data_IF_149560341136
#
_entry.id   IF_149560341136
#
_cell.length_a   1.000
_cell.length_b   1.000
_cell.length_c   1.000
_cell.angle_alpha   90.00
_cell.angle_beta   90.00
_cell.angle_gamma   90.00
#
_symmetry.space_group_name_H-M   'P 1'
#
loop_
_entity.id
_entity.type
_entity.pdbx_description
1 polymer ?
#
# COMPACT_ATOMS: atom_id res chain seq x y z
N UNK A 1 -32.02 -8.97 2.07
CA UNK A 1 -31.23 -7.67 1.07
C UNK A 1 -31.28 -8.69 -0.03
N UNK A 2 -31.74 -7.75 -1.15
CA UNK A 2 -31.62 -9.19 -2.16
C UNK A 2 -31.87 -8.11 -3.50
N UNK A 3 -31.26 -6.95 -3.63
CA UNK A 3 -31.36 -5.80 -5.34
C UNK A 3 -30.51 -6.92 -6.13
N UNK A 4 -31.73 -6.43 -7.61
CA UNK A 4 -31.69 -7.26 -8.62
C UNK A 4 -29.98 -6.89 -9.00
N UNK A 5 -29.21 -8.01 -9.77
CA UNK A 5 -27.65 -8.07 -10.20
C UNK A 5 -27.56 -6.65 -11.12
N UNK A 6 -26.77 -5.92 -10.83
CA UNK A 6 -26.55 -4.95 -11.79
C UNK A 6 -24.69 -4.57 -12.17
N UNK A 7 -24.64 -4.46 -13.17
CA UNK A 7 -23.10 -3.93 -13.47
C UNK A 7 -22.77 -2.93 -13.15
N UNK A 8 -23.81 -1.38 -12.12
CA UNK A 8 -23.15 -0.89 -11.74
C UNK A 8 -22.67 -1.51 -10.13
N UNK A 9 -23.20 -2.17 -10.18
CA UNK A 9 -23.31 -3.02 -8.19
C UNK A 9 -21.41 -4.10 -8.62
N UNK A 10 -21.43 -4.43 -9.48
CA UNK A 10 -20.18 -5.34 -10.20
C UNK A 10 -19.56 -4.42 -10.30
N UNK A 11 -19.11 -3.19 -10.47
CA UNK A 11 -18.47 -2.26 -10.58
C UNK A 11 -17.77 -1.19 -9.09
N UNK A 12 -18.85 -1.29 -8.40
CA UNK A 12 -19.10 -0.76 -7.23
C UNK A 12 -17.75 -1.94 -6.45
N UNK A 13 -18.32 -3.01 -6.67
CA UNK A 13 -17.87 -4.49 -6.11
C UNK A 13 -16.58 -4.49 -6.08
N UNK A 14 -16.31 -4.34 -7.40
CA UNK A 14 -14.93 -4.22 -7.94
C UNK A 14 -14.15 -3.18 -7.66
N UNK A 15 -14.48 -1.95 -7.51
CA UNK A 15 -13.71 -1.08 -6.95
C UNK A 15 -12.94 -1.33 -5.58
N UNK A 16 -14.18 -1.86 -4.59
CA UNK A 16 -13.68 -2.25 -2.50
C UNK A 16 -12.75 -3.05 -2.88
N UNK A 17 -12.87 -4.32 -3.74
CA UNK A 17 -12.13 -5.72 -4.17
C UNK A 17 -10.41 -5.04 -4.19
N UNK A 18 -10.91 -4.12 -5.79
CA UNK A 18 -9.25 -3.31 -5.84
C UNK A 18 -8.43 -2.49 -4.40
N UNK A 19 -9.70 -2.09 -4.08
CA UNK A 19 -8.99 -1.03 -2.75
C UNK A 19 -8.26 -2.59 -1.54
N UNK A 20 -9.26 -3.21 -1.30
CA UNK A 20 -8.51 -4.26 -0.42
C UNK A 20 -7.28 -5.01 -0.48
N UNK A 21 -7.13 -5.48 -1.94
CA UNK A 21 -6.40 -5.90 -2.40
C UNK A 21 -4.95 -5.28 -2.30
N UNK A 22 -4.81 -3.69 -2.17
CA UNK A 22 -3.79 -3.14 -2.37
C UNK A 22 -3.42 -2.53 -0.86
N UNK A 23 -4.56 -2.56 0.36
CA UNK A 23 -4.42 -2.15 1.25
C UNK A 23 -4.26 -2.81 2.28
N UNK A 24 -4.41 -4.36 2.20
CA UNK A 24 -4.30 -5.36 3.06
C UNK A 24 -5.12 -5.31 4.02
N UNK A 25 -6.76 -4.29 3.81
CA UNK A 25 -7.69 -4.23 4.81
C UNK A 25 -9.04 -4.61 4.46
N UNK A 26 -9.62 -5.71 5.04
CA UNK A 26 -10.90 -6.17 4.95
C UNK A 26 -12.06 -4.75 5.32
N UNK A 27 -12.94 -5.14 3.64
CA UNK A 27 -14.12 -3.57 4.07
C UNK A 27 -14.77 -3.94 5.37
N UNK A 28 -15.11 -5.19 5.57
CA UNK A 28 -15.82 -5.23 7.43
C UNK A 28 -14.73 -5.64 8.45
N UNK A 29 -13.69 -4.84 8.38
CA UNK A 29 -12.47 -4.51 9.69
C UNK A 29 -13.28 -3.80 10.40
N UNK A 30 -13.08 -4.13 11.91
CA UNK A 30 -13.54 -3.12 13.30
C UNK A 30 -12.95 -2.00 13.30
N UNK A 31 -12.10 -1.61 12.73
CA UNK A 31 -11.96 0.02 12.03
C UNK A 31 -13.08 0.40 11.30
N UNK A 32 -13.63 -0.01 10.54
CA UNK A 32 -14.10 0.52 9.52
C UNK A 32 -16.03 0.51 10.10
N UNK A 33 -16.46 1.23 10.90
CA UNK A 33 -17.60 1.43 11.91
C UNK A 33 -18.10 3.38 11.70
N UNK A 34 -18.98 3.84 12.10
CA UNK A 34 -19.37 4.74 12.30
C UNK A 34 -19.65 5.74 11.21
N UNK A 35 -19.67 4.88 9.77
CA UNK A 35 -19.91 5.39 8.45
C UNK A 35 -18.16 5.43 7.82
N UNK A 36 -16.96 5.25 8.72
CA UNK A 36 -16.23 5.07 8.00
C UNK A 36 -16.04 3.51 7.33
N UNK A 37 -15.65 3.86 6.04
CA UNK A 37 -15.28 2.62 5.59
C UNK A 37 -13.72 3.10 4.11
N UNK A 38 -13.91 1.75 3.73
CA UNK A 38 -12.42 1.64 3.07
C UNK A 38 -12.10 2.60 1.63
N UNK A 39 -13.26 2.99 1.05
CA UNK A 39 -13.56 3.88 0.01
C UNK A 39 -12.93 5.45 0.65
N UNK A 40 -13.78 5.54 2.08
CA UNK A 40 -13.56 7.22 2.47
C UNK A 40 -12.00 7.31 3.09
N UNK A 41 -11.75 5.56 3.79
CA UNK A 41 -10.11 6.00 4.39
C UNK A 41 -9.30 5.75 3.50
N UNK A 42 -9.19 5.44 1.73
CA UNK A 42 -8.55 5.56 0.72
C UNK A 42 -8.66 6.95 0.50
N UNK A 43 -9.88 7.81 0.15
CA UNK A 43 -10.39 9.15 0.05
C UNK A 43 -8.95 10.02 0.76
N UNK A 44 -9.67 10.05 2.20
CA UNK A 44 -8.48 10.57 2.89
C UNK A 44 -6.87 10.63 3.02
N UNK A 45 -6.49 9.65 2.78
CA UNK A 45 -5.26 9.19 2.97
C UNK A 45 -4.19 9.63 1.50
N UNK A 46 -4.96 9.89 0.46
CA UNK A 46 -4.28 10.23 -1.26
C UNK A 46 -4.46 11.48 -1.35
N UNK A 47 -2.75 11.81 -1.69
CA UNK A 47 -1.90 11.31 -2.20
C UNK A 47 -0.86 11.17 -1.22
N UNK A 48 -1.05 12.34 0.03
CA UNK A 48 0.09 12.24 0.91
C UNK A 48 0.17 11.04 1.50
N UNK A 49 -0.33 10.40 2.51
CA UNK A 49 0.08 8.86 3.20
C UNK A 49 -0.08 8.02 2.34
N UNK A 50 0.18 8.08 1.35
CA UNK A 50 -0.01 6.43 0.38
C UNK A 50 0.70 5.45 1.30
N UNK A 51 1.91 5.61 1.66
CA UNK A 51 2.67 4.52 2.42
C UNK A 51 2.40 4.22 3.78
N UNK A 52 1.48 4.66 4.31
CA UNK A 52 0.66 4.37 5.63
C UNK A 52 -0.28 3.83 5.43
N UNK A 53 -0.82 3.05 4.45
CA UNK A 53 -2.19 2.79 3.90
C UNK A 53 -1.94 1.74 3.06
N UNK A 54 -0.82 1.60 2.39
CA UNK A 54 -0.82 0.52 1.54
C UNK A 54 -0.52 -0.78 2.28
N UNK A 55 -0.79 -2.00 1.97
CA UNK A 55 -0.17 -2.84 2.65
C UNK A 55 1.56 -3.46 2.36
N UNK A 56 2.07 -3.72 3.56
CA UNK A 56 3.56 -3.61 3.82
C UNK A 56 4.11 -4.63 2.75
N UNK A 57 3.46 -5.78 2.33
CA UNK A 57 3.87 -6.46 1.29
C UNK A 57 4.19 -6.13 -0.10
N UNK A 58 3.46 -4.60 -0.62
CA UNK A 58 3.72 -4.33 -1.62
C UNK A 58 4.91 -3.81 -1.11
N UNK A 59 5.66 -3.45 -0.29
CA UNK A 59 6.75 -2.42 -0.34
C UNK A 59 8.12 -3.27 -0.06
N UNK A 60 9.19 -3.07 -0.82
CA UNK A 60 9.86 -3.66 -0.62
C UNK A 60 10.54 -4.03 0.62
N UNK A 61 10.57 -5.15 0.92
CA UNK A 61 11.77 -5.54 2.09
C UNK A 61 12.78 -5.82 1.91
N UNK A 62 13.85 -4.71 2.69
CA UNK A 62 15.14 -5.36 2.80
C UNK A 62 15.06 -6.62 3.12
N UNK A 63 15.34 -7.93 2.60
CA UNK A 63 15.75 -9.13 3.16
C UNK A 63 16.94 -8.84 3.26
N UNK A 64 17.50 -8.41 5.01
CA UNK A 64 18.44 -8.56 5.27
C UNK A 64 19.20 -10.29 5.48
N UNK A 65 19.34 -10.86 4.64
CA UNK A 65 20.03 -11.84 4.72
C UNK A 65 20.77 -12.48 6.41
N UNK A 66 20.13 -12.84 6.90
CA UNK A 66 20.39 -13.68 8.13
C UNK A 66 21.83 -14.27 8.42
N UNK A 67 22.73 -15.04 9.69
CA UNK A 67 22.11 -14.91 10.65
C UNK A 67 22.76 -14.53 12.05
N UNK A 68 22.70 -13.06 12.87
CA UNK A 68 23.54 -13.21 14.61
C UNK A 68 22.84 -14.51 15.13
N UNK A 69 23.70 -15.41 15.32
CA UNK A 69 23.47 -16.22 16.20
C UNK A 69 24.63 -15.19 17.56
N UNK A 70 23.17 -14.38 18.00
CA UNK A 70 24.00 -14.21 19.50
C UNK A 70 23.75 -15.54 20.42
N UNK A 71 25.07 -16.04 20.10
CA UNK A 71 25.61 -16.95 21.19
C UNK A 71 25.37 -16.82 22.58
N UNK A 72 24.87 -17.53 23.56
CA UNK A 72 24.38 -17.77 25.01
C UNK A 72 25.51 -17.57 25.34
N UNK A 73 25.62 -16.75 26.58
CA UNK A 73 26.84 -16.77 27.51
C UNK A 73 27.59 -15.62 27.29
N UNK A 74 28.24 -14.21 27.79
CA UNK A 74 28.54 -14.60 29.29
C UNK A 74 28.14 -13.01 30.00
N UNK A 75 27.92 -12.43 31.23
CA UNK A 75 27.74 -11.48 31.99
C UNK A 75 29.77 -11.63 32.29
N UNK A 76 30.00 -10.28 32.27
CA UNK A 76 30.97 -10.56 33.42
C UNK A 76 30.94 -8.43 33.53
N UNK A 77 30.53 -8.02 35.29
CA UNK A 77 30.03 -6.63 35.72
C UNK A 77 31.21 -6.12 35.61
N UNK A 78 31.45 -4.65 35.69
CA UNK A 78 32.05 -3.73 36.37
C UNK A 78 31.98 -1.97 35.59
N UNK A 79 31.25 -1.64 36.04
CA UNK A 79 30.36 -0.80 37.22
C UNK A 79 30.82 0.59 37.96
N UNK A 80 29.61 1.58 36.87
CA UNK A 80 29.40 3.06 37.50
C UNK A 80 29.05 3.65 36.70
N UNK A 81 28.08 4.08 36.05
CA UNK A 81 27.41 5.04 35.41
C UNK A 81 26.15 5.32 35.83
N UNK A 82 25.58 6.57 36.13
CA UNK A 82 24.26 7.17 35.75
C UNK A 82 24.29 8.21 34.44
N UNK A 83 24.31 7.64 33.81
CA UNK A 83 23.78 8.52 32.11
C UNK A 83 22.35 7.85 32.15
N UNK A 84 21.23 9.45 31.63
CA UNK A 84 20.24 9.52 31.11
C UNK A 84 20.07 9.79 29.54
N UNK A 85 20.58 8.40 29.83
CA UNK A 85 20.53 9.20 27.56
C UNK A 85 19.09 8.89 27.07
N UNK A 86 18.81 10.31 26.70
CA UNK A 86 18.40 10.24 25.52
C UNK A 86 17.74 8.91 24.53
N UNK A 87 16.96 8.10 24.82
CA UNK A 87 16.05 6.82 24.24
C UNK A 87 15.69 7.90 22.55
N UNK A 88 16.25 8.48 22.00
CA UNK A 88 16.55 8.82 19.91
C UNK A 88 16.36 6.91 19.54
N UNK A 89 15.23 6.20 19.71
CA UNK A 89 15.06 5.06 19.01
C UNK A 89 14.94 5.35 17.94
N UNK A 90 16.12 4.99 17.00
CA UNK A 90 16.33 4.89 15.87
C UNK A 90 15.52 4.86 14.90
N UNK A 91 14.73 5.61 14.03
CA UNK A 91 13.63 6.18 12.86
C UNK A 91 14.47 5.37 11.95
N UNK A 92 13.91 3.55 11.71
CA UNK A 92 14.39 3.09 10.55
C UNK A 92 14.14 3.96 9.36
N UNK A 93 14.88 3.73 8.48
CA UNK A 93 15.19 4.54 7.36
C UNK A 93 13.56 4.79 6.69
N UNK A 94 12.52 5.61 6.85
CA UNK A 94 11.47 5.47 6.36
C UNK A 94 11.28 4.88 4.58
N UNK A 95 11.81 4.34 4.26
CA UNK A 95 11.52 3.40 2.74
C UNK A 95 11.17 4.44 2.33
N UNK A 96 11.93 5.05 1.49
CA UNK A 96 11.61 5.59 -0.11
C UNK A 96 11.53 5.11 -1.17
N UNK A 97 9.80 4.64 -0.94
CA UNK A 97 9.05 4.32 -1.78
C UNK A 97 9.93 4.71 -3.12
N UNK A 98 9.73 3.87 -4.38
CA UNK A 98 10.15 4.07 -5.97
C UNK A 98 8.92 5.20 -6.30
N UNK A 99 9.53 5.95 -6.95
CA UNK A 99 8.49 7.11 -7.76
C UNK A 99 7.38 6.59 -8.76
N UNK A 100 7.98 5.78 -9.62
CA UNK A 100 6.85 4.87 -10.23
C UNK A 100 5.97 4.16 -9.97
N UNK A 101 6.90 3.35 -8.95
CA UNK A 101 5.83 2.55 -7.69
C UNK A 101 4.75 3.27 -7.25
N UNK A 102 5.15 4.67 -6.40
CA UNK A 102 4.41 5.43 -6.18
C UNK A 102 3.19 5.79 -6.61
N UNK A 103 3.84 6.31 -7.74
CA UNK A 103 2.78 6.72 -8.87
C UNK A 103 1.50 5.92 -9.29
N UNK A 104 2.11 4.41 -8.96
CA UNK A 104 1.27 3.66 -10.19
C UNK A 104 0.21 3.15 -8.84
N UNK A 105 1.06 3.26 -7.56
CA UNK A 105 -0.24 2.81 -6.19
C UNK A 105 -1.38 4.01 -6.30
N UNK A 106 -1.01 5.14 -6.57
CA UNK A 106 -1.94 6.45 -6.61
C UNK A 106 -2.63 6.34 -7.22
N UNK A 107 -2.51 5.85 -8.80
CA UNK A 107 -3.37 6.01 -9.87
C UNK A 107 -4.42 4.35 -9.75
N UNK A 108 -4.11 3.38 -9.08
CA UNK A 108 -4.43 1.89 -8.61
C UNK A 108 -5.89 2.35 -7.80
N UNK A 109 -5.59 3.19 -6.75
CA UNK A 109 -6.39 3.53 -5.40
C UNK A 109 -6.97 4.34 -6.06
N UNK A 110 -7.06 5.58 -6.87
CA UNK A 110 -7.69 6.06 -7.25
C UNK A 110 -8.74 5.65 -8.18
N UNK A 111 -8.29 4.64 -9.73
CA UNK A 111 -9.58 3.69 -9.90
C UNK A 111 -10.30 3.26 -9.02
N UNK A 112 -10.11 2.76 -8.09
CA UNK A 112 -10.65 2.03 -7.25
C UNK A 112 -11.52 3.07 -6.27
N UNK A 113 -11.63 4.05 -6.25
CA UNK A 113 -11.88 5.44 -5.42
C UNK A 113 -13.18 5.66 -6.95
N UNK A 114 -12.66 5.81 -7.88
CA UNK A 114 -13.57 5.85 -9.43
C UNK A 114 -14.51 4.76 -9.47
N UNK A 115 -14.48 3.43 -9.19
CA UNK A 115 -15.04 2.55 -9.26
C UNK A 115 -16.66 2.80 -7.86
N UNK A 116 -15.67 2.76 -6.78
CA UNK A 116 -16.29 2.72 -5.47
C UNK A 116 -17.18 4.07 -5.21
N UNK A 117 -17.87 4.90 -5.71
CA UNK A 117 -18.58 6.23 -6.03
C UNK A 117 -20.09 5.41 -5.44
N UNK A 118 -20.67 6.48 -4.32
CA UNK A 118 -21.95 5.99 -3.92
C UNK A 118 -22.90 6.26 -4.94
N UNK A 119 -23.15 6.68 -5.49
CA UNK A 119 -23.99 7.06 -6.72
C UNK A 119 -23.63 6.64 -7.90
N UNK A 120 -24.34 5.50 -8.47
CA UNK A 120 -23.95 4.34 -9.60
C UNK A 120 -23.73 5.58 -11.02
N UNK A 121 -24.10 6.55 -11.08
CA UNK A 121 -23.94 7.74 -12.13
C UNK A 121 -22.12 8.43 -12.14
N UNK A 122 -21.82 8.26 -11.09
CA UNK A 122 -20.64 8.89 -11.11
C UNK A 122 -19.64 7.69 -10.92
N UNK A 123 -19.91 6.61 -11.03
CA UNK A 123 -19.20 5.53 -11.17
C UNK A 123 -18.24 5.37 -12.57
N UNK A 124 -16.89 5.29 -12.67
CA UNK A 124 -16.23 4.64 -13.98
C UNK A 124 -17.03 3.33 -14.59
N UNK A 125 -17.10 3.60 -16.11
CA UNK A 125 -17.77 2.32 -16.32
C UNK A 125 -16.36 1.10 -16.46
N UNK A 126 -16.90 -0.01 -16.55
CA UNK A 126 -15.70 -1.11 -16.42
C UNK A 126 -14.87 -1.34 -17.71
N UNK A 127 -15.27 -0.74 -18.46
CA UNK A 127 -14.10 -0.72 -20.05
C UNK A 127 -13.03 0.50 -19.94
N UNK A 128 -13.73 1.70 -19.08
CA UNK A 128 -12.45 2.45 -19.09
C UNK A 128 -11.37 2.20 -17.72
N UNK A 129 -11.98 1.18 -16.48
CA UNK A 129 -11.56 0.61 -15.81
C UNK A 129 -10.34 -0.11 -15.85
N UNK A 130 -11.06 -1.03 -17.15
CA UNK A 130 -10.01 -2.11 -17.76
C UNK A 130 -8.68 -1.13 -18.39
N UNK A 131 -9.30 -0.27 -19.55
CA UNK A 131 -8.46 0.59 -19.96
C UNK A 131 -7.17 1.69 -19.07
N UNK A 132 -7.87 2.06 -18.19
CA UNK A 132 -6.70 2.68 -17.19
C UNK A 132 -6.48 1.62 -16.46
N UNK A 133 -6.17 0.38 -15.80
CA UNK A 133 -5.67 -0.51 -15.11
C UNK A 133 -4.08 -1.03 -16.52
N UNK A 134 -4.66 -1.37 -17.72
CA UNK A 134 -3.51 -1.97 -18.86
C UNK A 134 -2.73 -0.68 -19.02
N UNK A 135 -3.15 0.62 -18.60
CA UNK A 135 -2.27 1.79 -18.84
C UNK A 135 -1.08 1.92 -17.82
N UNK A 136 -1.64 1.64 -16.33
CA UNK A 136 -0.89 1.71 -15.45
C UNK A 136 0.24 0.57 -15.09
N UNK A 137 -0.21 -0.63 -15.61
CA UNK A 137 0.37 -2.11 -15.87
C UNK A 137 1.53 -1.92 -17.42
N UNK A 138 0.99 -1.20 -17.74
CA UNK A 138 2.30 -0.99 -19.06
C UNK A 138 3.21 0.17 -18.66
N UNK A 139 2.84 1.35 -17.64
CA UNK A 139 4.00 2.28 -17.75
C UNK A 139 4.49 1.43 -16.65
N UNK A 140 3.96 1.14 -15.43
CA UNK A 140 4.65 0.02 -14.41
C UNK A 140 5.67 -0.56 -15.10
N UNK A 141 5.56 -1.84 -16.00
CA UNK A 141 6.20 -2.56 -16.83
C UNK A 141 7.67 -2.08 -17.45
N UNK A 142 7.09 -0.89 -18.37
CA UNK A 142 7.80 0.02 -18.95
C UNK A 142 9.32 0.65 -18.04
N UNK A 143 8.68 0.95 -16.85
CA UNK A 143 9.85 1.66 -16.08
C UNK A 143 10.62 0.66 -15.41
N UNK A 144 10.11 -0.61 -14.69
CA UNK A 144 10.82 -1.99 -14.31
C UNK A 144 11.70 -2.20 -15.45
N UNK A 145 11.88 -1.93 -17.44
CA UNK A 145 12.74 -2.94 -17.81
C UNK A 145 13.76 -1.79 -17.83
N UNK A 146 13.47 -0.18 -17.51
CA UNK A 146 14.42 0.57 -17.27
C UNK A 146 15.14 1.00 -16.57
N UNK A 147 15.27 -0.09 -15.36
CA UNK A 147 15.95 -0.22 -14.16
C UNK A 147 16.75 -1.51 -13.82
N UNK A 148 16.38 -2.46 -14.86
CA UNK A 148 17.43 -3.36 -14.98
C UNK A 148 18.06 -3.52 -16.06
N UNK A 149 18.31 -2.39 -16.74
CA UNK A 149 19.06 -2.18 -18.04
C UNK A 149 19.73 -0.68 -17.37
N UNK A 150 20.17 -0.41 -15.74
CA UNK A 150 20.89 0.33 -14.92
C UNK A 150 21.79 -0.65 -14.08
N UNK A 151 20.75 -1.94 -13.69
CA UNK A 151 21.67 -3.04 -12.55
C UNK A 151 22.93 -3.72 -13.61
N UNK A 152 23.01 -3.95 -14.65
CA UNK A 152 24.21 -4.28 -15.57
C UNK A 152 24.66 -3.34 -16.13
N UNK A 153 25.27 -2.53 -16.18
CA UNK A 153 26.29 -1.56 -15.90
C UNK A 153 26.84 -0.54 -15.48
N UNK A 154 27.39 -1.74 -14.11
CA UNK A 154 28.44 -1.39 -13.03
C UNK A 154 29.07 -2.70 -12.90
#
# INVERSE_FOLDING_TARGET
MGGEASIEADVYSYGILLLEMFLGKRPTDEMFKDGLNLHNFTKMALPEKLVQIVDPILLPREVDEAPTAIVAAREYNNGNEIQADVEAQGIPNLFQMDPNVHKCLVSILETGLACSMESPKDRMKMKEVTRELHLIKKAFLSSTIRCEFRRNQV
#
